data_IF_761244100427
#
_entry.id   IF_761244100427
#
_cell.length_a   1.000
_cell.length_b   1.000
_cell.length_c   1.000
_cell.angle_alpha   90.00
_cell.angle_beta   90.00
_cell.angle_gamma   90.00
#
_symmetry.space_group_name_H-M   'P 1'
#
loop_
_entity.id
_entity.type
_entity.pdbx_description
1 polymer ?
#
# COMPACT_ATOMS: atom_id res chain seq x y z
N UNK A 1 7.03 -9.47 1.05
CA UNK A 1 5.72 -9.99 1.55
C UNK A 1 5.47 -9.54 -0.07
N UNK A 2 3.96 -9.89 -0.38
CA UNK A 2 3.36 -9.94 -1.58
C UNK A 2 2.03 -9.45 -1.78
N UNK A 3 1.46 -8.25 -2.03
CA UNK A 3 0.05 -8.05 -1.73
C UNK A 3 -0.81 -6.83 -3.24
N UNK A 4 -1.37 -6.94 -2.94
CA UNK A 4 -2.38 -5.77 -3.84
C UNK A 4 -2.25 -4.83 -3.20
N UNK A 5 -2.70 -3.34 -3.83
CA UNK A 5 -2.97 -1.81 -3.19
C UNK A 5 -3.56 -1.17 -4.18
N UNK A 6 -4.39 -0.69 -3.82
CA UNK A 6 -4.85 0.83 -4.25
C UNK A 6 -4.52 1.82 -3.30
N UNK A 7 -4.35 3.28 -4.05
CA UNK A 7 -3.44 4.77 -3.66
C UNK A 7 -4.46 5.56 -4.02
N UNK A 8 -5.32 6.41 -3.04
CA UNK A 8 -5.74 6.99 -3.39
C UNK A 8 -6.26 8.66 -2.95
N UNK A 9 -6.34 9.58 -3.49
CA UNK A 9 -6.24 10.69 -3.16
C UNK A 9 -6.74 11.37 -1.73
N UNK A 10 -6.42 12.00 -1.13
CA UNK A 10 -7.13 11.78 0.57
C UNK A 10 -8.54 13.15 0.26
N UNK A 11 -8.59 13.43 -0.70
CA UNK A 11 -9.66 14.32 -0.79
C UNK A 11 -11.35 13.57 -1.23
N UNK A 12 -12.55 14.56 -0.81
CA UNK A 12 -13.83 13.98 -0.67
C UNK A 12 -13.58 13.20 -1.96
N UNK A 13 -13.41 13.24 -3.62
CA UNK A 13 -13.58 12.16 -4.38
C UNK A 13 -12.80 10.98 -4.47
N UNK A 14 -12.04 11.13 -3.57
CA UNK A 14 -11.23 9.88 -3.03
C UNK A 14 -10.71 9.32 -4.63
N UNK A 15 -9.67 10.11 -5.27
CA UNK A 15 -9.30 9.95 -6.72
C UNK A 15 -8.20 8.90 -6.87
N UNK A 16 -8.22 7.54 -7.97
CA UNK A 16 -7.64 6.45 -7.86
C UNK A 16 -6.37 7.11 -8.53
N UNK A 17 -4.93 7.11 -7.77
CA UNK A 17 -3.86 7.34 -8.06
C UNK A 17 -2.65 6.18 -8.43
N UNK A 18 -2.86 5.33 -7.91
CA UNK A 18 -2.53 3.34 -8.33
C UNK A 18 -3.34 2.64 -7.90
N UNK A 19 -3.46 1.53 -8.62
CA UNK A 19 -3.98 0.80 -8.44
C UNK A 19 -3.14 -0.88 -9.00
N UNK A 20 -2.51 -1.97 -8.43
CA UNK A 20 -1.57 -2.83 -8.60
C UNK A 20 -2.87 -4.07 -9.81
N UNK A 21 -4.12 -4.10 -9.03
CA UNK A 21 -4.69 -5.12 -9.82
C UNK A 21 -5.38 -4.50 -11.39
N UNK A 22 -5.37 -3.37 -10.84
CA UNK A 22 -5.70 -2.25 -12.78
C UNK A 22 -4.51 -2.87 -13.57
N UNK A 23 -3.18 -3.26 -13.12
CA UNK A 23 -1.83 -3.59 -13.75
C UNK A 23 -1.94 -4.45 -14.23
N UNK A 24 -2.93 -5.88 -13.41
CA UNK A 24 -2.65 -7.09 -13.22
C UNK A 24 -1.36 -7.78 -12.86
N UNK A 25 -0.62 -6.82 -11.66
CA UNK A 25 0.79 -7.30 -10.99
C UNK A 25 0.42 -6.94 -9.82
N UNK A 26 1.16 -8.14 -8.98
CA UNK A 26 0.95 -7.54 -7.32
C UNK A 26 2.25 -6.99 -6.85
N UNK A 27 2.22 -6.25 -5.95
CA UNK A 27 3.94 -5.81 -5.56
C UNK A 27 4.42 -6.69 -4.49
N UNK A 28 5.50 -6.26 -4.77
CA UNK A 28 6.74 -7.44 -3.97
C UNK A 28 7.60 -6.51 -2.94
N UNK A 29 7.61 -6.40 -1.81
CA UNK A 29 8.23 -5.91 -1.07
C UNK A 29 9.26 -6.61 -0.15
N UNK A 30 10.28 -6.18 -0.24
CA UNK A 30 10.99 -7.17 0.26
C UNK A 30 11.42 -6.18 1.80
N UNK A 31 11.28 -6.55 3.09
CA UNK A 31 11.17 -5.74 4.43
C UNK A 31 13.22 -5.69 5.11
N UNK A 32 13.18 -5.14 5.23
CA UNK A 32 14.25 -4.56 6.58
C UNK A 32 15.36 -4.20 5.22
N UNK A 33 14.87 -4.51 4.08
CA UNK A 33 15.80 -3.39 2.93
C UNK A 33 14.74 -1.68 2.83
N UNK A 34 15.76 -1.01 3.76
CA UNK A 34 15.36 0.79 3.75
C UNK A 34 14.93 1.37 2.60
N UNK A 35 14.23 0.91 1.41
CA UNK A 35 13.72 1.13 0.19
C UNK A 35 13.18 2.73 0.39
N UNK A 36 12.53 3.13 -0.80
CA UNK A 36 12.24 4.62 -0.85
C UNK A 36 10.64 4.67 -0.11
N UNK A 37 10.04 4.06 0.26
CA UNK A 37 8.68 4.10 0.79
C UNK A 37 8.50 3.23 2.36
N UNK A 38 9.52 4.09 3.35
CA UNK A 38 8.93 2.98 4.99
C UNK A 38 7.37 3.06 5.11
N UNK A 39 6.51 3.89 4.70
CA UNK A 39 5.38 3.45 5.11
C UNK A 39 4.68 1.99 4.74
N UNK A 40 5.12 1.50 3.67
CA UNK A 40 4.59 0.22 3.33
C UNK A 40 4.86 -0.75 4.16
N UNK A 41 6.67 -0.82 4.43
CA UNK A 41 6.84 -1.61 6.08
C UNK A 41 5.87 -1.58 7.35
N UNK A 42 5.79 -0.54 7.44
CA UNK A 42 5.39 -0.70 8.82
C UNK A 42 3.94 -1.37 8.55
N UNK A 43 3.02 -1.03 7.74
CA UNK A 43 1.52 -0.93 7.55
C UNK A 43 1.62 -2.40 7.12
N UNK A 44 2.28 -2.96 5.92
CA UNK A 44 2.30 -4.20 5.63
C UNK A 44 2.40 -5.42 6.79
N UNK A 45 3.30 -4.66 7.99
CA UNK A 45 4.21 -5.83 8.51
C UNK A 45 3.25 -6.01 10.06
N UNK A 46 2.00 -4.89 9.98
CA UNK A 46 0.75 -5.02 10.95
C UNK A 46 -0.13 -5.98 10.71
N UNK A 47 -0.41 -6.29 9.04
CA UNK A 47 -0.97 -7.48 8.13
C UNK A 47 -1.56 -8.49 8.63
N UNK A 48 -2.29 -9.13 8.38
CA UNK A 48 -2.59 -10.49 8.50
C UNK A 48 -2.46 -11.31 6.62
N UNK A 49 -2.23 -12.29 6.42
CA UNK A 49 -2.36 -13.04 5.00
C UNK A 49 -3.42 -12.55 4.76
N UNK A 50 -3.76 -12.64 3.58
CA UNK A 50 -5.31 -12.31 3.08
C UNK A 50 -6.34 -11.10 3.59
N UNK A 51 -5.64 -10.38 4.79
CA UNK A 51 -6.43 -9.40 5.36
C UNK A 51 -6.44 -7.94 4.28
N UNK A 52 -7.46 -7.46 4.06
CA UNK A 52 -7.57 -6.15 3.62
C UNK A 52 -7.76 -5.15 4.62
N UNK A 53 -7.20 -4.08 4.69
CA UNK A 53 -7.50 -2.84 5.36
C UNK A 53 -7.10 -1.69 4.46
N UNK A 54 -7.42 -0.06 5.00
CA UNK A 54 -7.36 0.62 4.33
C UNK A 54 -6.53 2.06 5.65
N UNK A 55 -5.69 2.36 4.87
CA UNK A 55 -4.50 3.31 5.62
C UNK A 55 -4.53 4.67 5.55
N UNK A 56 -5.46 5.87 6.20
CA UNK A 56 -5.28 7.15 6.20
C UNK A 56 -3.75 7.46 6.11
N UNK A 57 -3.14 7.98 5.22
CA UNK A 57 -1.64 8.52 5.37
C UNK A 57 -1.27 9.91 5.67
N UNK A 58 -1.21 10.38 6.22
CA UNK A 58 -0.93 11.67 6.28
C UNK A 58 0.57 12.88 5.73
N UNK A 59 0.77 13.78 5.48
CA UNK A 59 2.25 14.26 4.46
C UNK A 59 3.28 14.16 5.91
N UNK A 60 3.12 13.67 6.63
CA UNK A 60 4.08 14.18 7.86
C UNK A 60 4.90 12.99 8.14
#
# INVERSE_FOLDING_TARGET
ATFHYRTLHSDDEGTVLDDSRARGKPMELIIGKKFKLPVWETIVCTMREGEIAQFLCDIK
#
